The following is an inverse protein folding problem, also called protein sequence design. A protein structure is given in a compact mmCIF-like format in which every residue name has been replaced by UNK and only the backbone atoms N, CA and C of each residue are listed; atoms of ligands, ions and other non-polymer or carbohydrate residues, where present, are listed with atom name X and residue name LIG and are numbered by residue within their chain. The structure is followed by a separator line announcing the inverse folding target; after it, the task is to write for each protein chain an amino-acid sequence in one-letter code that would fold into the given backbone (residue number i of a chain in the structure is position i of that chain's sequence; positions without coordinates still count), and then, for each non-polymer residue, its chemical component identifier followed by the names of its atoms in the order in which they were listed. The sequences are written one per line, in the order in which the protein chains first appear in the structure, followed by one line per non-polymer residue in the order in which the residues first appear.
data_IF_679016220277
#
_entry.id   IF_679016220277
#
_cell.length_a   1.000
_cell.length_b   1.000
_cell.length_c   1.000
_cell.angle_alpha   90.00
_cell.angle_beta   90.00
_cell.angle_gamma   90.00
#
_symmetry.space_group_name_H-M   'P 1'
#
loop_
_entity.id
_entity.type
_entity.pdbx_description
1 polymer ?
#
# COMPACT_ATOMS: atom_id res chain seq x y z
N UNK A 1 -13.91 -2.71 24.05
CA UNK A 1 -14.10 -0.99 23.73
C UNK A 1 -14.05 -1.05 22.10
N UNK A 2 -13.04 -1.89 21.68
CA UNK A 2 -12.48 -2.20 20.20
C UNK A 2 -13.46 -3.60 19.77
N UNK A 3 -13.90 -4.30 20.24
CA UNK A 3 -14.70 -5.48 20.09
C UNK A 3 -15.90 -4.57 19.58
N UNK A 4 -16.65 -3.85 20.54
CA UNK A 4 -17.81 -2.96 20.34
C UNK A 4 -17.58 -2.54 18.34
N UNK A 5 -16.39 -1.70 18.42
CA UNK A 5 -16.63 -0.97 17.48
C UNK A 5 -16.33 -1.52 16.25
N UNK A 6 -15.56 -2.79 15.96
CA UNK A 6 -15.27 -3.24 15.12
C UNK A 6 -16.67 -4.36 14.69
N UNK A 7 -17.88 -4.75 15.63
CA UNK A 7 -19.02 -4.95 15.51
C UNK A 7 -19.87 -4.77 14.65
N UNK A 8 -19.85 -3.14 15.37
CA UNK A 8 -20.41 -2.19 14.49
C UNK A 8 -20.22 -2.03 12.96
N UNK A 9 -19.70 -1.59 12.88
CA UNK A 9 -18.69 -1.32 11.53
C UNK A 9 -19.06 -2.45 10.52
N UNK A 10 -18.29 -3.78 11.38
CA UNK A 10 -18.57 -4.98 10.25
C UNK A 10 -20.14 -5.16 9.75
N UNK A 11 -21.41 -4.82 10.94
CA UNK A 11 -22.34 -4.85 10.42
C UNK A 11 -22.75 -3.71 9.85
N UNK A 12 -22.33 -2.30 9.57
CA UNK A 12 -22.31 -0.90 8.74
C UNK A 12 -21.64 -1.31 7.61
N UNK A 13 -20.66 -1.83 7.77
CA UNK A 13 -20.19 -2.80 5.98
C UNK A 13 -20.93 -3.34 5.00
N UNK A 14 -21.73 -4.45 5.82
CA UNK A 14 -22.44 -5.34 5.32
C UNK A 14 -23.55 -4.64 5.04
N UNK A 15 -24.74 -3.96 5.60
CA UNK A 15 -25.06 -2.72 5.14
C UNK A 15 -25.18 -2.38 3.87
N UNK A 16 -24.31 -1.60 3.68
CA UNK A 16 -23.70 -1.15 2.59
C UNK A 16 -22.88 -1.89 1.67
N UNK A 17 -23.17 -3.12 1.80
CA UNK A 17 -22.25 -4.21 0.71
C UNK A 17 -21.04 -3.97 0.08
N UNK A 18 -20.12 -3.43 1.06
CA UNK A 18 -18.70 -3.10 1.42
C UNK A 18 -17.89 -3.67 1.87
N UNK A 19 -18.34 -4.93 2.57
CA UNK A 19 -17.77 -5.53 3.41
C UNK A 19 -16.51 -6.34 2.92
N UNK A 20 -16.33 -6.98 1.65
CA UNK A 20 -15.29 -8.13 0.45
C UNK A 20 -14.73 -6.83 -0.14
N UNK A 21 -14.83 -5.34 -0.11
CA UNK A 21 -13.91 -3.96 -0.58
C UNK A 21 -13.19 -3.87 0.52
N UNK A 22 -13.70 -4.00 2.09
CA UNK A 22 -13.35 -3.06 3.70
C UNK A 22 -11.72 -4.30 3.88
N UNK A 23 -10.65 -3.34 4.22
CA UNK A 23 -9.69 -3.75 4.34
C UNK A 23 -9.27 -2.99 5.90
N UNK A 24 -8.97 -3.66 6.75
CA UNK A 24 -8.44 -2.91 8.20
C UNK A 24 -6.78 -3.06 7.87
N UNK A 25 -6.34 -1.53 7.99
CA UNK A 25 -5.25 -1.25 7.17
C UNK A 25 -3.93 -1.37 8.82
N UNK A 26 -3.10 -1.69 8.90
CA UNK A 26 -2.25 -2.62 10.29
C UNK A 26 -0.84 -1.14 9.45
N UNK A 27 -0.30 -0.40 9.85
CA UNK A 27 0.62 -0.14 10.34
C UNK A 27 2.13 -1.08 9.69
N UNK A 28 3.28 -0.42 9.13
CA UNK A 28 4.31 -1.71 9.62
C UNK A 28 5.28 -1.40 10.99
N UNK A 29 4.79 -0.56 11.35
CA UNK A 29 5.10 -0.18 13.09
C UNK A 29 4.69 -1.13 13.80
N UNK A 30 5.37 -1.92 14.48
CA UNK A 30 4.35 -2.41 15.68
C UNK A 30 3.19 -2.88 15.68
N UNK A 31 3.04 -3.91 14.59
CA UNK A 31 2.14 -4.88 14.37
C UNK A 31 1.76 -6.14 15.26
N UNK A 32 0.90 -5.94 16.30
CA UNK A 32 0.71 -6.68 17.19
C UNK A 32 -0.41 -8.25 16.72
N UNK A 33 0.11 -9.35 17.36
CA UNK A 33 -0.82 -10.34 16.89
C UNK A 33 -2.21 -10.86 17.56
N UNK A 34 -2.17 -9.84 18.64
CA UNK A 34 -3.47 -9.83 19.73
C UNK A 34 -4.48 -8.97 18.96
N UNK A 35 -4.00 -7.73 17.56
CA UNK A 35 -4.95 -7.04 16.62
C UNK A 35 -5.89 -7.93 16.05
N UNK A 36 -4.92 -9.17 15.50
CA UNK A 36 -5.43 -10.05 14.36
C UNK A 36 -6.62 -11.26 15.28
N UNK A 37 -5.63 -11.48 16.44
CA UNK A 37 -6.99 -12.36 17.76
C UNK A 37 -8.12 -11.72 17.90
N UNK A 38 -8.08 -10.44 17.71
CA UNK A 38 -9.23 -9.71 17.99
C UNK A 38 -10.08 -9.81 16.73
N UNK A 39 -9.50 -9.05 15.52
CA UNK A 39 -10.32 -9.28 14.52
C UNK A 39 -11.12 -10.57 13.85
N UNK A 40 -10.32 -11.92 13.83
CA UNK A 40 -10.59 -13.17 13.73
C UNK A 40 -11.99 -13.67 14.62
N UNK A 41 -12.10 -12.87 15.40
CA UNK A 41 -13.28 -12.87 16.55
C UNK A 41 -14.91 -12.56 15.82
N UNK A 42 -14.41 -11.50 15.13
CA UNK A 42 -15.88 -10.49 14.48
C UNK A 42 -15.49 -10.87 13.21
N UNK A 43 -17.02 -11.46 13.08
CA UNK A 43 -17.23 -12.26 11.80
C UNK A 43 -18.40 -11.91 11.35
N UNK A 44 -18.25 -11.45 10.05
CA UNK A 44 -19.55 -11.41 9.26
C UNK A 44 -20.53 -12.71 9.25
N UNK A 45 -21.70 -11.89 8.67
CA UNK A 45 -22.75 -13.04 8.19
C UNK A 45 -22.15 -14.04 6.96
N UNK A 46 -21.40 -13.63 6.60
CA UNK A 46 -20.67 -15.22 5.75
C UNK A 46 -20.07 -16.28 6.77
N UNK A 47 -19.30 -15.91 8.05
CA UNK A 47 -18.64 -16.31 8.68
C UNK A 47 -17.62 -16.06 8.64
N UNK A 48 -17.05 -14.98 7.94
CA UNK A 48 -15.49 -14.46 7.80
C UNK A 48 -15.23 -13.30 8.57
N UNK A 49 -13.84 -13.11 9.06
CA UNK A 49 -13.47 -11.53 9.68
C UNK A 49 -13.92 -10.65 8.21
N UNK A 50 -13.02 -9.58 8.77
CA UNK A 50 -12.50 -8.34 7.91
C UNK A 50 -11.34 -8.71 6.68
N UNK A 51 -11.09 -8.51 5.90
CA UNK A 51 -9.51 -8.62 5.34
C UNK A 51 -8.82 -7.55 6.00
N UNK A 52 -7.89 -7.98 5.85
CA UNK A 52 -6.39 -7.19 6.46
C UNK A 52 -5.18 -6.59 5.53
N UNK A 53 -4.89 -5.20 5.48
CA UNK A 53 -3.90 -5.21 5.04
C UNK A 53 -2.61 -4.47 5.71
N UNK A 54 -1.76 -4.48 5.10
CA UNK A 54 -0.52 -3.99 5.97
C UNK A 54 1.22 -3.90 5.56
N UNK A 55 1.81 -3.23 5.63
CA UNK A 55 3.61 -3.45 5.21
C UNK A 55 4.32 -3.81 5.80
N UNK A 56 5.55 -4.33 5.28
CA UNK A 56 6.74 -4.98 6.23
C UNK A 56 7.42 -4.28 5.19
N UNK A 57 8.81 -3.67 6.06
CA UNK A 57 9.89 -3.56 6.09
C UNK A 57 10.91 -4.56 6.24
N UNK A 58 11.20 -5.57 6.95
CA UNK A 58 11.51 -6.71 7.59
C UNK A 58 10.77 -7.97 7.57
N UNK A 59 11.17 -9.20 6.99
CA UNK A 59 10.36 -10.37 6.06
C UNK A 59 11.21 -11.60 6.56
N UNK A 60 12.50 -11.68 7.31
CA UNK A 60 13.10 -12.46 7.51
C UNK A 60 12.69 -13.12 8.46
N UNK A 61 12.34 -12.44 9.51
CA UNK A 61 12.03 -12.93 11.45
C UNK A 61 10.44 -13.04 11.53
N UNK A 62 9.55 -12.75 10.45
CA UNK A 62 8.37 -12.12 10.23
C UNK A 62 7.22 -12.85 9.92
N UNK A 63 7.66 -14.21 9.52
CA UNK A 63 6.60 -15.10 8.49
C UNK A 63 5.24 -15.68 8.87
N UNK A 64 5.47 -15.98 10.34
CA UNK A 64 3.94 -15.99 10.84
C UNK A 64 3.03 -14.98 10.61
N UNK A 65 3.72 -13.62 10.76
CA UNK A 65 2.88 -12.02 11.07
C UNK A 65 2.39 -12.06 9.23
N UNK A 66 3.63 -12.12 8.30
CA UNK A 66 3.01 -12.01 7.08
C UNK A 66 1.95 -12.97 6.43
N UNK A 67 1.96 -14.20 7.01
CA UNK A 67 0.65 -14.83 6.66
C UNK A 67 -0.39 -14.65 7.07
N UNK A 68 -0.80 -13.78 8.42
CA UNK A 68 -1.50 -13.25 8.67
C UNK A 68 -2.65 -12.29 8.04
N UNK A 69 -1.61 -11.20 7.09
CA UNK A 69 -2.23 -10.15 6.07
C UNK A 69 -2.77 -10.86 4.36
N UNK A 70 -4.00 -10.56 4.07
CA UNK A 70 -4.38 -11.04 3.54
C UNK A 70 -3.94 -9.84 2.54
N UNK A 71 -3.58 -8.67 2.63
CA UNK A 71 -3.00 -7.80 1.23
C UNK A 71 -1.44 -7.56 1.92
N UNK A 72 -0.51 -7.84 1.50
CA UNK A 72 1.22 -8.14 2.39
C UNK A 72 1.58 -6.62 1.54
N UNK A 73 1.84 -5.78 1.82
CA UNK A 73 2.78 -4.67 1.13
C UNK A 73 3.98 -4.78 1.41
N UNK A 74 5.23 -5.10 0.76
CA UNK A 74 6.72 -5.62 1.13
C UNK A 74 7.32 -4.11 0.30
N UNK A 75 8.14 -3.86 1.64
CA UNK A 75 9.33 -2.81 0.92
C UNK A 75 11.05 -3.15 0.26
N UNK A 76 11.02 -2.38 -0.55
CA UNK A 76 11.78 -3.32 -1.77
C UNK A 76 13.35 -3.43 -1.33
N UNK A 77 13.75 -2.67 -0.11
CA UNK A 77 14.93 -3.01 0.56
C UNK A 77 14.84 -4.48 1.57
N UNK A 78 13.86 -4.29 1.75
CA UNK A 78 13.12 -6.13 2.47
C UNK A 78 13.75 -7.00 1.52
N UNK A 79 12.94 -7.30 0.10
CA UNK A 79 13.04 -7.81 -0.68
C UNK A 79 14.80 -7.76 -1.54
N UNK A 80 15.51 -6.66 -1.62
CA UNK A 80 16.93 -6.61 -2.22
C UNK A 80 17.74 -7.37 -1.09
N UNK A 81 17.39 -7.11 0.05
CA UNK A 81 17.87 -7.58 1.22
C UNK A 81 17.87 -9.70 1.57
N UNK A 82 16.56 -9.53 1.14
CA UNK A 82 16.15 -11.27 1.66
C UNK A 82 15.49 -11.59 0.66
N UNK A 83 16.00 -11.29 -0.71
CA UNK A 83 15.54 -11.87 -1.99
C UNK A 83 14.54 -13.63 -2.22
N UNK A 84 15.86 -14.72 -1.44
CA UNK A 84 15.21 -15.97 -1.55
C UNK A 84 14.12 -15.71 -0.44
N UNK A 85 13.77 -14.99 0.78
CA UNK A 85 13.15 -15.29 1.77
C UNK A 85 11.78 -14.85 1.14
N UNK A 86 11.62 -13.78 0.30
CA UNK A 86 10.55 -12.79 -0.66
C UNK A 86 10.33 -13.84 -1.91
N UNK A 87 11.09 -14.86 -2.21
CA UNK A 87 10.26 -15.68 -3.19
C UNK A 87 9.82 -16.63 -2.69
N UNK A 88 10.15 -17.46 -1.39
CA UNK A 88 9.59 -17.92 -0.75
C UNK A 88 8.08 -17.36 -0.35
N UNK A 89 8.09 -16.89 0.56
CA UNK A 89 6.89 -16.11 1.01
C UNK A 89 5.84 -15.70 0.00
N UNK A 90 6.23 -15.48 -1.07
CA UNK A 90 5.25 -14.87 -2.01
C UNK A 90 3.86 -16.09 -2.79
N UNK A 91 6.01 -17.29 -3.18
CA UNK A 91 4.83 -18.55 -3.28
C UNK A 91 3.87 -19.12 -2.36
N UNK A 92 4.16 -19.12 -1.36
CA UNK A 92 3.55 -19.76 -0.24
C UNK A 92 2.24 -18.76 0.23
N UNK A 93 2.28 -17.98 -0.27
CA UNK A 93 1.09 -16.70 0.19
C UNK A 93 0.12 -16.80 -1.55
N UNK A 94 0.36 -17.40 -2.80
CA UNK A 94 -0.36 -17.60 -3.77
C UNK A 94 -1.04 -18.24 -3.63
N UNK A 95 -0.39 -19.49 -3.54
CA UNK A 95 -0.94 -20.99 -2.94
C UNK A 95 -2.27 -20.75 -2.34
N UNK A 96 -1.90 -19.75 -1.13
CA UNK A 96 -3.00 -19.54 0.08
C UNK A 96 -4.07 -18.23 -0.47
N UNK A 97 -3.66 -17.74 -1.69
CA UNK A 97 -5.06 -16.98 -2.62
C UNK A 97 -4.44 -15.46 -1.76
N UNK A 98 -3.82 -15.02 -1.38
CA UNK A 98 -3.30 -14.15 -0.50
C UNK A 98 -2.53 -13.27 -1.51
N UNK A 99 -2.91 -11.96 -1.21
CA UNK A 99 -2.19 -10.78 -1.95
C UNK A 99 -0.74 -10.36 -1.54
N UNK A 100 0.29 -10.14 -2.44
CA UNK A 100 1.12 -9.37 -1.90
C UNK A 100 2.23 -8.37 -3.36
N UNK A 101 2.08 -7.29 -2.61
CA UNK A 101 2.31 -6.26 -3.72
C UNK A 101 4.01 -5.54 -2.77
N UNK A 102 4.13 -4.58 -3.70
CA UNK A 102 5.52 -4.19 -3.10
C UNK A 102 5.53 -2.50 -2.95
N UNK A 103 6.35 -2.06 -1.77
CA UNK A 103 6.11 -0.54 -2.21
C UNK A 103 7.69 -0.21 -1.79
N UNK A 104 7.96 1.23 -2.05
CA UNK A 104 9.07 1.79 -1.77
C UNK A 104 9.30 3.23 -0.98
N UNK A 105 10.24 3.29 0.18
CA UNK A 105 10.35 4.08 0.78
C UNK A 105 11.23 5.63 0.84
N UNK A 106 11.47 6.51 1.25
CA UNK A 106 12.85 7.80 0.81
C UNK A 106 13.81 6.31 0.40
N UNK A 107 14.88 7.27 -0.06
CA UNK A 107 15.86 6.28 -0.53
C UNK A 107 15.81 5.07 -0.97
N UNK A 108 14.37 4.04 -1.45
CA UNK A 108 14.57 3.43 -2.04
C UNK A 108 14.53 3.48 -3.48
N UNK A 109 15.09 2.50 -4.09
CA UNK A 109 15.02 2.30 -5.85
C UNK A 109 14.48 1.43 -5.93
N UNK A 110 13.62 1.54 -7.35
CA UNK A 110 13.74 2.27 -8.10
C UNK A 110 12.64 3.65 -7.79
N UNK A 111 13.23 5.19 -7.55
CA UNK A 111 12.70 5.83 -6.28
C UNK A 111 11.15 6.64 -7.51
N UNK A 112 10.43 6.89 -6.78
CA UNK A 112 9.25 8.04 -7.11
C UNK A 112 9.02 9.40 -6.54
N UNK A 113 9.85 9.91 -6.63
CA UNK A 113 10.03 11.59 -6.11
C UNK A 113 10.04 12.21 -6.98
N UNK A 114 10.40 13.82 -6.49
CA UNK A 114 9.97 14.91 -7.56
C UNK A 114 12.17 14.72 -7.74
N UNK A 115 12.26 14.32 -7.58
CA UNK A 115 14.23 14.11 -7.45
C UNK A 115 14.52 13.27 -8.65
N UNK A 116 13.72 11.78 -8.48
CA UNK A 116 14.14 11.09 -9.45
C UNK A 116 13.94 10.71 -10.75
N UNK A 117 14.75 10.45 -11.46
CA UNK A 117 14.73 10.34 -13.18
C UNK A 117 13.59 9.78 -13.34
N UNK A 118 12.81 10.76 -14.24
CA UNK A 118 11.73 10.08 -14.90
C UNK A 118 11.55 8.84 -15.52
N UNK A 119 12.43 8.08 -15.65
CA UNK A 119 12.15 6.43 -16.47
C UNK A 119 11.92 5.33 -14.84
N UNK A 120 12.77 5.87 -13.31
CA UNK A 120 12.55 5.39 -12.40
C UNK A 120 10.89 4.86 -12.36
N UNK A 121 10.09 6.34 -11.96
CA UNK A 121 8.77 5.90 -12.23
C UNK A 121 7.85 4.77 -12.98
N UNK A 122 8.52 4.35 -14.50
CA UNK A 122 8.22 3.85 -14.53
C UNK A 122 8.59 2.00 -14.66
N UNK A 123 10.16 2.50 -13.89
CA UNK A 123 10.60 1.17 -13.05
C UNK A 123 10.19 0.54 -11.90
N UNK A 124 9.31 1.63 -11.33
CA UNK A 124 8.76 0.88 -9.92
C UNK A 124 7.51 -0.06 -10.69
N UNK A 125 6.79 0.26 -11.23
CA UNK A 125 5.68 -0.93 -11.82
C UNK A 125 6.27 -2.14 -11.95
N UNK A 126 7.56 -2.02 -13.13
CA UNK A 126 8.30 -2.95 -13.26
C UNK A 126 9.26 -4.02 -12.69
N UNK A 127 9.99 -3.17 -11.57
CA UNK A 127 10.40 -4.09 -10.48
C UNK A 127 9.69 -4.70 -10.14
N UNK A 128 8.31 -4.06 -9.36
CA UNK A 128 7.68 -5.29 -8.75
C UNK A 128 6.98 -6.25 -9.57
N UNK A 129 6.40 -6.33 -10.65
CA UNK A 129 6.13 -7.54 -11.13
C UNK A 129 7.38 -7.94 -11.24
N UNK A 130 8.59 -7.57 -11.79
CA UNK A 130 10.24 -8.65 -12.18
C UNK A 130 10.26 -9.66 -10.42
N UNK A 131 9.95 -8.86 -9.55
CA UNK A 131 10.22 -9.47 -8.43
C UNK A 131 8.95 -10.85 -7.61
N UNK A 132 7.91 -10.41 -8.45
CA UNK A 132 6.84 -11.60 -8.28
C UNK A 132 5.68 -11.00 -7.72
N UNK A 133 5.86 -9.42 -7.42
CA UNK A 133 4.55 -8.82 -6.64
C UNK A 133 3.76 -9.44 -7.67
N UNK A 134 2.66 -8.39 -6.92
CA UNK A 134 1.04 -8.78 -7.76
C UNK A 134 0.30 -6.92 -7.83
N UNK A 135 1.58 -6.17 -7.53
CA UNK A 135 1.45 -4.90 -7.67
C UNK A 135 2.19 -3.70 -6.99
N UNK A 136 2.15 -2.31 -6.78
CA UNK A 136 2.69 -1.14 -6.27
C UNK A 136 1.74 -0.51 -5.36
N UNK A 137 2.08 -0.62 -4.07
CA UNK A 137 1.73 0.27 -3.09
C UNK A 137 2.26 1.87 -2.90
N UNK A 138 1.43 2.59 -3.21
CA UNK A 138 1.81 4.44 -2.37
C UNK A 138 1.43 4.58 -1.54
N UNK A 139 1.94 5.19 -0.38
CA UNK A 139 1.36 5.21 0.90
C UNK A 139 1.09 6.34 1.22
N UNK A 140 1.28 7.27 -0.08
CA UNK A 140 0.77 8.57 -0.24
C UNK A 140 0.34 9.13 -1.28
N UNK A 141 -0.86 9.23 -1.48
CA UNK A 141 -0.98 9.73 -2.86
C UNK A 141 -1.43 11.43 -3.26
N UNK A 142 -2.21 12.10 -2.02
CA UNK A 142 -2.70 13.07 -1.81
C UNK A 142 -1.75 14.03 -0.90
N UNK A 143 -1.32 13.25 -0.16
CA UNK A 143 -0.80 14.13 1.37
C UNK A 143 0.42 15.11 1.23
N UNK A 144 -0.31 16.31 0.67
CA UNK A 144 0.21 17.80 0.48
C UNK A 144 0.72 18.54 1.41
N UNK A 145 2.06 19.03 1.31
CA UNK A 145 2.54 20.04 1.60
C UNK A 145 1.65 21.48 1.71
N UNK A 146 2.47 22.25 2.54
CA UNK A 146 1.57 23.81 2.73
C UNK A 146 1.41 24.42 1.13
N UNK A 147 2.21 24.30 0.14
CA UNK A 147 2.01 25.25 -0.83
C UNK A 147 2.85 24.48 -2.27
N UNK A 148 1.93 22.87 -2.58
CA UNK A 148 2.96 22.18 -3.51
C UNK A 148 2.81 22.42 -4.77
N UNK A 149 2.57 23.18 -5.18
CA UNK A 149 2.48 23.42 -6.59
C UNK A 149 3.58 24.87 -6.63
N UNK A 150 4.19 25.25 -5.32
CA UNK A 150 5.53 25.82 -5.60
C UNK A 150 6.42 25.20 -4.67
N UNK A 151 6.19 23.91 -4.01
CA UNK A 151 6.98 23.72 -2.62
C UNK A 151 7.10 22.41 -3.07
N UNK A 152 7.47 21.72 -3.06
CA UNK A 152 7.42 20.15 -2.71
C UNK A 152 8.28 19.18 -1.59
N UNK A 153 9.24 20.19 -1.12
CA UNK A 153 9.78 20.03 0.11
C UNK A 153 8.93 19.18 1.37
N UNK A 154 9.62 18.51 1.92
CA UNK A 154 8.62 17.79 2.98
C UNK A 154 9.86 17.86 4.63
N UNK A 155 9.74 18.13 5.81
CA UNK A 155 10.13 18.11 6.54
C UNK A 155 11.54 16.26 6.99
N UNK A 156 10.50 15.62 6.75
CA UNK A 156 10.70 14.00 7.04
C UNK A 156 10.84 13.21 5.95
N UNK A 157 10.67 13.37 4.32
CA UNK A 157 10.24 12.52 3.42
C UNK A 157 10.92 13.81 2.24
N UNK A 158 11.61 12.95 1.56
CA UNK A 158 12.05 13.16 -0.30
C UNK A 158 10.95 14.41 -1.21
N UNK A 159 11.16 15.19 -1.82
CA UNK A 159 10.30 15.94 -2.18
C UNK A 159 9.33 15.48 -3.08
N UNK A 160 8.10 15.45 -2.50
CA UNK A 160 7.48 14.98 -3.84
C UNK A 160 7.00 13.09 -3.22
N UNK A 161 7.55 12.94 -1.80
CA UNK A 161 7.42 11.57 -1.58
C UNK A 161 5.46 11.71 -1.01
N UNK A 162 5.28 12.53 -0.63
CA UNK A 162 3.93 12.80 0.30
C UNK A 162 2.74 12.12 -0.84
N UNK A 163 2.84 12.29 -2.38
CA UNK A 163 1.77 13.22 -3.51
C UNK A 163 2.15 12.55 -4.45
N UNK A 164 1.21 12.12 -5.49
CA UNK A 164 1.79 11.72 -6.96
C UNK A 164 0.39 12.61 -7.93
N UNK A 165 -0.61 12.87 -6.71
CA UNK A 165 -1.33 14.43 -7.52
C UNK A 165 -0.97 15.85 -6.90
N UNK A 166 -1.17 16.75 -8.02
CA UNK A 166 -1.60 18.21 -7.46
C UNK A 166 -3.11 18.94 -7.11
N UNK A 167 -3.36 19.36 -5.90
CA UNK A 167 -4.36 20.15 -5.96
C UNK A 167 -4.45 20.78 -6.71
N UNK A 168 -5.51 21.15 -7.31
CA UNK A 168 -6.54 22.60 -8.09
C UNK A 168 -6.30 23.73 -7.28
N UNK A 169 -5.95 24.59 -7.17
CA UNK A 169 -6.24 25.78 -6.61
C UNK A 169 -7.02 26.88 -7.27
N UNK A 170 -7.13 26.72 -8.22
CA UNK A 170 -7.94 27.78 -9.32
C UNK A 170 -9.36 27.83 -9.20
N UNK A 171 -9.74 26.61 -8.57
CA UNK A 171 -11.43 26.82 -9.01
C UNK A 171 -11.71 26.14 -7.66
N UNK A 172 -12.26 26.29 -6.60
CA UNK A 172 -12.31 25.85 -5.33
C UNK A 172 -13.69 25.20 -4.96
N UNK A 173 -14.65 25.79 -6.42
CA UNK A 173 -15.87 25.15 -6.48
C UNK A 173 -15.77 23.50 -7.34
N UNK A 174 -15.01 23.68 -8.09
CA UNK A 174 -15.27 22.65 -8.99
C UNK A 174 -13.42 22.26 -9.89
N UNK A 175 -12.96 21.49 -8.28
CA UNK A 175 -11.40 21.31 -8.32
C UNK A 175 -11.03 20.06 -9.42
N UNK A 176 -10.51 20.43 -10.27
CA UNK A 176 -10.22 19.89 -11.26
C UNK A 176 -8.57 19.02 -10.57
N UNK A 177 -8.18 18.18 -9.88
CA UNK A 177 -6.82 17.48 -9.27
C UNK A 177 -6.05 17.00 -10.49
N UNK A 178 -4.66 17.71 -10.44
CA UNK A 178 -3.19 17.34 -11.47
C UNK A 178 -2.53 16.67 -11.68
N UNK A 179 -2.39 15.72 -12.47
CA UNK A 179 -1.43 14.25 -12.18
C UNK A 179 -0.15 14.75 -12.69
N UNK A 180 0.52 14.17 -11.59
CA UNK A 180 2.21 14.40 -11.62
C UNK A 180 2.67 13.30 -13.02
N UNK A 181 3.72 13.68 -13.61
CA UNK A 181 4.43 12.58 -14.35
C UNK A 181 4.99 11.48 -13.91
N UNK A 182 5.08 11.21 -12.71
CA UNK A 182 5.48 10.04 -12.18
C UNK A 182 4.22 9.10 -11.89
N UNK A 183 2.57 9.86 -11.50
CA UNK A 183 1.72 9.21 -11.80
C UNK A 183 1.20 8.70 -13.16
N UNK A 184 1.44 9.80 -14.12
CA UNK A 184 1.11 9.38 -15.94
C UNK A 184 2.28 8.34 -16.49
N UNK A 185 3.36 7.82 -15.47
CA UNK A 185 4.68 7.22 -16.24
C UNK A 185 3.89 5.73 -15.59
N UNK A 186 3.92 5.76 -14.16
CA UNK A 186 3.47 4.36 -13.39
C UNK A 186 2.13 3.90 -14.27
N UNK A 187 1.07 4.93 -14.75
CA UNK A 187 -0.25 4.34 -15.11
C UNK A 187 -0.39 3.68 -16.65
N UNK A 188 0.97 4.54 -17.66
CA UNK A 188 0.72 3.89 -18.91
C UNK A 188 1.65 2.47 -19.01
N UNK A 189 1.65 1.72 -18.38
CA UNK A 189 1.78 0.09 -18.07
C UNK A 189 0.68 -0.68 -17.86
N UNK A 190 -0.20 0.08 -16.40
CA UNK A 190 -1.44 -1.05 -16.90
C UNK A 190 -1.57 -1.31 -17.71
N UNK A 191 -2.34 -0.28 -18.83
CA UNK A 191 -2.54 -0.54 -19.97
C UNK A 191 -2.32 -1.16 -20.74
N UNK A 192 -0.80 -1.66 -21.04
CA UNK A 192 0.37 -2.32 -22.11
C UNK A 192 -0.01 -3.86 -21.49
N UNK A 193 -0.41 -4.38 -20.16
CA UNK A 193 -0.03 -5.83 -19.76
C UNK A 193 -1.68 -6.37 -19.60
N UNK A 194 -2.59 -5.83 -20.53
CA UNK A 194 -3.50 -6.32 -20.77
C UNK A 194 -3.65 -6.34 -22.57
#
# INVERSE_FOLDING_TARGET
MWTIFFTDLMKHMEEKGWKDETYIGIDERGMDMRAFDLLDKILGEDGKPFLTAGAMDHIDSKHDLAMRIDDLNVGSMAIKSHKSTFDKLVAEREVAGMRTTVYTCTGHQPGNFSLSAPGESYWTMMYSYSVGGQGYLRWAYDSWVADPLKDTTHNAFEAGDCFLIFPDEKDTKNPQPKSSLRLAKNGRRCQRCQ
#
